data_IF_571898312233
#
_entry.id   IF_571898312233
#
_cell.length_a   1.000
_cell.length_b   1.000
_cell.length_c   1.000
_cell.angle_alpha   90.00
_cell.angle_beta   90.00
_cell.angle_gamma   90.00
#
_symmetry.space_group_name_H-M   'P 1'
#
loop_
_entity.id
_entity.type
_entity.pdbx_description
1 polymer ?
#
# COMPACT_ATOMS: atom_id res chain seq x y z
N UNK A 1 -21.07 -7.72 1.20
CA UNK A 1 -21.87 -7.66 2.81
C UNK A 1 -23.32 -7.68 2.60
N UNK A 2 -23.76 -8.39 3.26
CA UNK A 2 -25.10 -8.35 3.41
C UNK A 2 -26.01 -7.70 2.60
N UNK A 3 -26.56 -8.44 1.42
CA UNK A 3 -27.29 -7.69 0.34
C UNK A 3 -26.64 -6.31 -0.70
N UNK A 4 -25.44 -6.15 -0.27
CA UNK A 4 -25.15 -4.76 -1.26
C UNK A 4 -23.65 -5.63 -2.13
N UNK A 5 -23.55 -4.80 -2.88
CA UNK A 5 -22.85 -4.85 -4.26
C UNK A 5 -21.81 -3.47 -3.33
N UNK A 6 -20.01 -3.69 -3.35
CA UNK A 6 -18.97 -3.17 -2.60
C UNK A 6 -19.08 -2.57 -3.94
N UNK A 7 -18.29 -3.51 -4.69
CA UNK A 7 -18.27 -3.50 -6.35
C UNK A 7 -18.42 -3.63 -7.35
N UNK A 8 -18.34 -2.85 -8.26
CA UNK A 8 -19.40 -3.79 -9.88
C UNK A 8 -18.35 -3.04 -11.05
N UNK A 9 -19.14 -4.01 -11.79
CA UNK A 9 -18.58 -3.90 -12.95
C UNK A 9 -17.48 -3.34 -13.52
N UNK A 10 -16.40 -4.05 -12.44
CA UNK A 10 -14.29 -3.08 -12.75
C UNK A 10 -13.75 -4.37 -13.68
N UNK A 11 -13.38 -3.58 -14.52
CA UNK A 11 -12.01 -4.67 -15.30
C UNK A 11 -10.94 -3.64 -15.32
N UNK A 12 -9.79 -4.36 -14.92
CA UNK A 12 -8.53 -3.45 -15.19
C UNK A 12 -7.27 -3.71 -14.77
N UNK A 13 -6.37 -4.04 -15.70
CA UNK A 13 -4.88 -5.34 -15.50
C UNK A 13 -4.07 -3.56 -14.50
N UNK A 14 -3.19 -4.75 -14.03
CA UNK A 14 -1.93 -3.50 -13.87
C UNK A 14 -0.55 -4.29 -13.74
N UNK A 15 0.09 -3.70 -14.31
CA UNK A 15 1.53 -4.00 -14.46
C UNK A 15 2.26 -4.23 -13.88
N UNK A 16 3.66 -5.07 -13.91
CA UNK A 16 4.68 -5.10 -13.27
C UNK A 16 5.73 -3.37 -13.29
N UNK A 17 5.73 -3.24 -12.15
CA UNK A 17 6.09 -1.62 -12.40
C UNK A 17 5.44 -0.33 -12.30
N UNK A 18 3.85 -1.02 -12.41
CA UNK A 18 2.72 0.35 -12.31
C UNK A 18 2.79 0.82 -10.54
N UNK A 19 2.54 2.14 -10.69
CA UNK A 19 1.77 2.40 -9.66
C UNK A 19 0.63 3.12 -9.80
N UNK A 20 -0.33 2.78 -9.26
CA UNK A 20 -2.05 2.71 -8.99
C UNK A 20 -2.52 3.28 -8.49
N UNK A 21 -3.27 4.12 -8.07
CA UNK A 21 -3.55 5.26 -7.29
C UNK A 21 -5.05 4.72 -7.24
N UNK A 22 -5.51 4.19 -6.56
CA UNK A 22 -7.30 4.11 -5.86
C UNK A 22 -7.48 5.16 -5.28
N UNK A 23 -8.65 5.90 -5.82
CA UNK A 23 -8.99 7.05 -4.94
C UNK A 23 -10.57 7.08 -5.22
N UNK A 24 -11.22 8.03 -4.71
CA UNK A 24 -12.97 8.04 -4.71
C UNK A 24 -13.52 8.14 -3.13
N UNK A 25 -14.67 8.21 -3.19
CA UNK A 25 -15.86 8.94 -1.77
C UNK A 25 -14.87 7.76 -0.60
N UNK A 26 -15.65 8.04 0.89
CA UNK A 26 -15.93 7.15 1.43
C UNK A 26 -16.59 6.32 0.86
N UNK A 27 -16.55 4.66 1.65
CA UNK A 27 -17.89 3.99 1.15
C UNK A 27 -17.55 3.63 -0.41
N UNK A 28 -17.16 4.03 -1.00
CA UNK A 28 -17.10 3.69 -2.24
C UNK A 28 -16.53 2.31 -3.12
N UNK A 29 -16.10 1.60 -1.97
CA UNK A 29 -15.38 0.13 -2.12
C UNK A 29 -13.89 -0.37 -2.28
N UNK A 30 -13.02 1.42 -2.17
CA UNK A 30 -11.92 0.85 -1.71
C UNK A 30 -11.26 -0.19 -1.08
N UNK A 31 -11.62 -0.02 -0.25
CA UNK A 31 -11.25 -1.63 1.05
C UNK A 31 -11.87 -2.74 0.88
N UNK A 32 -12.76 -2.91 -0.20
CA UNK A 32 -13.62 -3.74 -0.20
C UNK A 32 -12.43 -4.18 -1.72
N UNK A 33 -12.14 -3.95 -2.61
CA UNK A 33 -11.28 -3.79 -3.46
C UNK A 33 -9.96 -4.61 -3.37
N UNK A 34 -9.40 -3.98 -1.98
CA UNK A 34 -8.11 -3.97 -1.82
C UNK A 34 -7.90 -5.52 -1.14
N UNK A 35 -9.16 -5.68 0.14
CA UNK A 35 -9.40 -7.79 0.65
C UNK A 35 -9.72 -8.29 -0.36
N UNK A 36 -10.09 -8.36 -2.18
CA UNK A 36 -10.19 -9.03 -3.06
C UNK A 36 -8.90 -9.38 -3.51
N UNK A 37 -8.53 -8.48 -4.40
CA UNK A 37 -6.87 -8.49 -4.64
C UNK A 37 -5.45 -8.89 -3.29
N UNK A 38 -6.21 -8.63 -2.47
CA UNK A 38 -5.39 -9.62 -1.40
C UNK A 38 -5.86 -11.14 -0.62
N UNK A 39 -6.94 -11.67 -1.43
CA UNK A 39 -7.74 -12.62 -1.73
C UNK A 39 -8.23 -13.32 -0.54
N UNK A 40 -8.68 -11.88 0.54
CA UNK A 40 -9.16 -11.92 1.60
C UNK A 40 -10.77 -12.61 1.49
N UNK A 41 -11.26 -11.89 0.56
CA UNK A 41 -12.36 -12.35 0.09
C UNK A 41 -12.61 -12.28 -1.17
N UNK A 42 -13.68 -13.09 -1.52
CA UNK A 42 -13.24 -13.50 -3.36
C UNK A 42 -14.95 -12.73 -3.62
N UNK A 43 -14.97 -12.60 -5.41
CA UNK A 43 -15.29 -11.84 -5.88
C UNK A 43 -16.90 -13.02 -5.96
N UNK A 44 -18.11 -12.17 -6.21
CA UNK A 44 -19.32 -12.90 -6.08
C UNK A 44 -19.66 -13.70 -7.39
N UNK A 45 -19.19 -12.50 -8.33
CA UNK A 45 -19.15 -12.82 -10.21
C UNK A 45 -17.59 -12.08 -10.77
N UNK A 46 -17.08 -12.81 -12.08
CA UNK A 46 -16.53 -12.53 -12.22
C UNK A 46 -14.79 -12.80 -11.93
N UNK A 47 -13.99 -12.29 -12.50
CA UNK A 47 -12.61 -13.24 -11.74
C UNK A 47 -11.80 -12.62 -11.84
N UNK A 48 -10.74 -12.57 -11.10
CA UNK A 48 -9.21 -12.10 -10.69
C UNK A 48 -8.60 -13.25 -11.03
N UNK A 49 -7.38 -12.94 -11.74
CA UNK A 49 -6.07 -12.92 -12.29
C UNK A 49 -4.59 -12.72 -11.21
N UNK A 50 -4.12 -13.26 -10.96
CA UNK A 50 -2.65 -12.60 -10.41
C UNK A 50 -1.78 -13.99 -10.62
N UNK A 51 -0.67 -13.02 -11.51
CA UNK A 51 1.09 -13.46 -12.10
C UNK A 51 1.75 -14.74 -10.97
N UNK A 52 1.48 -15.90 -11.73
CA UNK A 52 2.29 -16.67 -10.90
C UNK A 52 3.10 -16.51 -10.43
N UNK A 53 4.21 -15.16 -10.43
CA UNK A 53 5.24 -15.11 -9.61
C UNK A 53 4.86 -14.43 -8.45
N UNK A 54 3.62 -13.61 -8.43
CA UNK A 54 2.96 -12.89 -7.39
C UNK A 54 2.48 -14.26 -6.34
N UNK A 55 1.83 -15.25 -6.74
CA UNK A 55 1.56 -16.27 -6.50
C UNK A 55 2.44 -16.88 -4.93
N UNK A 56 4.24 -17.01 -5.97
CA UNK A 56 5.06 -17.33 -5.35
C UNK A 56 5.51 -16.51 -3.98
N UNK A 57 5.75 -15.23 -4.48
CA UNK A 57 6.67 -14.24 -3.56
C UNK A 57 5.83 -13.26 -2.08
N UNK A 58 4.31 -13.52 -2.91
CA UNK A 58 3.29 -12.70 -2.26
C UNK A 58 3.26 -11.61 -2.21
N UNK A 59 2.26 -10.57 -1.72
CA UNK A 59 1.77 -9.26 -1.61
C UNK A 59 2.19 -8.30 -0.58
N UNK A 60 2.89 -7.43 -0.38
CA UNK A 60 3.20 -6.95 0.78
C UNK A 60 2.06 -6.28 1.20
N UNK A 61 1.68 -5.78 1.92
CA UNK A 61 0.41 -5.37 2.82
C UNK A 61 0.67 -3.85 3.98
N UNK A 62 0.39 -2.77 3.49
CA UNK A 62 0.20 -1.84 4.55
C UNK A 62 -0.99 -1.33 5.09
N UNK A 63 -1.58 -1.85 5.86
CA UNK A 63 -3.11 -1.52 6.62
C UNK A 63 -3.01 -0.32 6.80
N UNK A 64 -4.35 0.36 6.59
CA UNK A 64 -4.72 1.11 7.37
C UNK A 64 -4.21 1.45 9.21
N UNK A 65 -3.55 2.03 9.81
CA UNK A 65 -3.03 2.16 10.82
C UNK A 65 -4.60 2.26 11.95
N UNK A 66 -4.40 1.68 12.77
CA UNK A 66 -5.77 1.55 13.66
C UNK A 66 -4.86 2.11 15.35
N UNK A 67 -5.86 3.09 16.37
CA UNK A 67 -5.04 3.25 17.47
C UNK A 67 -4.04 1.82 18.27
N UNK A 68 -4.60 1.14 18.36
CA UNK A 68 -4.15 -0.12 19.05
C UNK A 68 -3.04 -0.89 18.61
N UNK A 69 -3.11 -0.21 17.26
CA UNK A 69 -1.64 -1.15 16.31
C UNK A 69 -0.30 0.09 16.72
N UNK A 70 -0.45 1.56 17.12
CA UNK A 70 0.47 2.19 17.32
C UNK A 70 1.06 2.26 18.74
N UNK A 71 -0.16 1.24 19.79
CA UNK A 71 0.67 0.75 21.18
C UNK A 71 1.58 -0.45 21.39
N UNK A 72 1.51 -1.23 20.22
CA UNK A 72 2.40 -2.27 20.17
C UNK A 72 3.78 -2.39 21.30
N UNK A 73 3.65 -3.21 21.78
CA UNK A 73 5.06 -3.24 22.94
C UNK A 73 6.22 -3.90 22.12
N UNK A 74 6.62 -3.65 21.00
CA UNK A 74 7.97 -4.67 20.34
C UNK A 74 8.78 -3.70 19.97
N UNK A 75 9.67 -4.43 19.70
CA UNK A 75 11.03 -3.29 19.32
C UNK A 75 10.76 -3.44 17.50
N UNK A 76 11.13 -1.99 16.90
CA UNK A 76 11.47 -1.99 15.41
C UNK A 76 11.65 -2.93 14.94
N UNK A 77 12.88 -3.66 14.86
CA UNK A 77 13.27 -4.90 14.70
C UNK A 77 12.56 -6.31 14.37
N UNK A 78 12.29 -6.45 15.70
CA UNK A 78 11.25 -7.46 15.52
C UNK A 78 10.00 -7.27 14.72
N UNK A 79 9.32 -5.93 14.65
CA UNK A 79 8.13 -5.52 13.63
C UNK A 79 8.73 -6.04 11.87
N UNK A 80 9.79 -5.26 12.09
CA UNK A 80 10.27 -5.56 10.58
C UNK A 80 10.65 -7.06 10.44
N UNK A 81 11.25 -7.72 10.85
CA UNK A 81 11.53 -9.26 10.61
C UNK A 81 10.08 -9.86 11.06
N UNK A 82 9.13 -9.56 11.30
CA UNK A 82 7.77 -10.39 11.30
C UNK A 82 7.02 -10.33 9.77
N UNK A 83 7.37 -9.80 8.75
CA UNK A 83 7.05 -9.48 7.31
C UNK A 83 7.77 -10.89 6.50
N UNK A 84 8.82 -11.20 7.55
CA UNK A 84 9.24 -12.57 6.22
C UNK A 84 8.72 -13.54 7.29
N UNK A 85 7.72 -13.44 7.60
CA UNK A 85 7.00 -14.93 8.05
C UNK A 85 6.51 -15.79 7.42
N UNK A 86 5.97 -14.99 5.99
CA UNK A 86 5.56 -15.91 5.01
C UNK A 86 6.33 -16.54 4.30
N UNK A 87 7.49 -16.52 4.47
CA UNK A 87 8.72 -17.01 4.03
C UNK A 87 9.14 -18.93 4.85
N UNK A 88 8.72 -18.32 6.57
CA UNK A 88 9.41 -19.42 7.08
C UNK A 88 8.81 -20.82 7.35
N UNK A 89 7.44 -20.95 6.62
CA UNK A 89 6.88 -22.32 7.19
C UNK A 89 6.64 -22.40 8.52
N UNK A 90 7.16 -23.60 8.90
CA UNK A 90 7.13 -24.00 10.36
C UNK A 90 8.11 -23.91 10.85
N UNK A 91 9.26 -23.05 10.19
CA UNK A 91 10.60 -23.15 11.08
C UNK A 91 10.42 -21.90 12.13
N UNK A 92 10.68 -22.41 13.62
CA UNK A 92 10.62 -21.35 14.50
C UNK A 92 11.93 -20.25 14.75
N UNK A 93 12.46 -20.35 13.78
CA UNK A 93 13.77 -19.08 13.59
C UNK A 93 13.64 -18.92 12.53
N UNK A 94 14.45 -17.53 12.38
CA UNK A 94 14.41 -16.39 11.18
C UNK A 94 15.65 -17.39 10.74
N UNK A 95 16.14 -17.32 9.33
CA UNK A 95 17.60 -17.78 8.47
C UNK A 95 18.73 -16.07 8.60
N UNK A 96 19.57 -16.75 7.92
CA UNK A 96 20.75 -15.24 7.97
C UNK A 96 19.87 -14.26 6.97
N UNK A 97 19.65 -15.00 5.76
CA UNK A 97 18.71 -14.70 4.45
C UNK A 97 17.66 -13.73 4.80
N UNK A 98 16.30 -14.04 5.92
CA UNK A 98 15.71 -12.90 6.55
C UNK A 98 16.31 -11.90 7.21
N UNK A 99 17.61 -12.35 7.98
CA UNK A 99 17.73 -11.50 8.90
C UNK A 99 17.91 -10.65 7.99
N UNK A 100 19.02 -10.55 7.49
CA UNK A 100 19.77 -9.73 6.61
C UNK A 100 19.05 -8.52 5.89
N UNK A 101 17.54 -9.12 5.36
CA UNK A 101 16.67 -8.57 4.20
C UNK A 101 15.83 -7.67 5.28
N UNK A 102 15.82 -8.15 6.49
CA UNK A 102 15.00 -7.11 7.22
C UNK A 102 15.88 -5.96 7.57
N UNK A 103 17.43 -6.08 7.84
CA UNK A 103 18.53 -5.03 7.89
C UNK A 103 18.23 -4.19 6.96
N UNK A 104 18.42 -4.56 5.25
CA UNK A 104 18.37 -3.50 4.29
C UNK A 104 17.31 -3.69 4.04
N UNK A 105 16.12 -3.78 4.38
CA UNK A 105 14.87 -2.64 4.46
C UNK A 105 15.00 -1.63 5.55
N UNK A 106 15.06 -1.82 6.29
CA UNK A 106 15.49 -0.44 7.22
C UNK A 106 16.56 0.12 7.19
N UNK A 107 17.60 -0.08 6.40
CA UNK A 107 18.16 1.04 5.64
C UNK A 107 18.06 1.98 4.47
N UNK A 108 16.98 0.89 3.62
CA UNK A 108 16.48 1.53 2.77
C UNK A 108 15.33 2.65 3.23
N UNK A 109 14.63 2.41 4.52
CA UNK A 109 13.86 3.62 4.59
C UNK A 109 14.26 4.36 5.73
N UNK A 110 15.38 3.90 5.37
CA UNK A 110 16.45 5.32 6.74
C UNK A 110 15.90 4.70 8.17
N UNK A 111 15.38 3.68 8.43
CA UNK A 111 15.19 3.50 9.94
C UNK A 111 15.93 2.50 10.76
N UNK A 112 17.11 2.35 10.48
CA UNK A 112 18.14 1.31 11.06
C UNK A 112 18.76 1.37 12.45
N UNK A 113 18.78 2.72 12.64
CA UNK A 113 19.00 3.47 13.97
C UNK A 113 18.32 3.26 14.67
N UNK A 114 17.15 3.14 14.68
CA UNK A 114 15.50 3.00 15.74
C UNK A 114 15.51 1.13 15.89
N UNK A 115 16.31 0.52 15.56
CA UNK A 115 16.12 -0.62 15.18
C UNK A 115 15.65 -1.60 17.07
N UNK A 116 16.20 -0.89 17.91
CA UNK A 116 16.41 -1.41 18.98
C UNK A 116 14.93 -0.32 20.07
N UNK A 117 14.62 0.59 19.43
CA UNK A 117 13.55 1.33 20.04
C UNK A 117 12.45 1.12 20.41
N UNK A 118 11.45 0.87 20.68
CA UNK A 118 9.65 0.53 20.98
C UNK A 118 9.12 1.30 20.15
N UNK A 119 8.33 0.23 19.24
CA UNK A 119 7.29 0.85 18.07
C UNK A 119 6.37 2.05 18.83
N UNK A 120 6.07 1.68 19.71
CA UNK A 120 5.40 2.84 20.62
C UNK A 120 5.64 4.33 20.72
N UNK A 121 7.18 4.38 20.99
CA UNK A 121 7.62 5.61 20.97
C UNK A 121 7.76 6.60 19.76
N UNK A 122 7.74 6.08 18.60
CA UNK A 122 8.00 6.16 17.42
C UNK A 122 7.30 7.56 16.83
N UNK A 123 7.46 8.11 16.65
CA UNK A 123 6.44 9.36 15.75
C UNK A 123 5.50 8.35 14.52
N UNK A 124 4.43 9.05 14.09
CA UNK A 124 3.63 8.65 13.49
C UNK A 124 4.93 8.33 11.65
N UNK A 125 5.36 9.12 11.30
CA UNK A 125 6.08 9.02 10.36
C UNK A 125 7.25 7.99 10.51
N UNK A 126 7.51 7.69 11.68
CA UNK A 126 8.64 6.80 11.82
C UNK A 126 7.65 5.36 12.01
N UNK A 127 6.83 5.53 13.11
CA UNK A 127 5.97 3.74 12.71
C UNK A 127 5.49 3.46 11.48
N UNK A 128 5.09 4.56 10.38
CA UNK A 128 4.48 4.09 8.61
C UNK A 128 5.38 3.75 8.63
N UNK A 129 6.97 4.23 8.50
CA UNK A 129 8.09 3.60 7.70
C UNK A 129 8.68 2.33 8.12
N UNK A 130 8.02 2.44 9.50
CA UNK A 130 8.53 0.29 10.03
C UNK A 130 7.68 -0.47 9.69
N UNK A 131 6.17 -0.22 9.16
CA UNK A 131 5.12 -1.01 9.01
C UNK A 131 5.49 -1.08 7.30
N UNK A 132 6.21 -0.10 6.34
CA UNK A 132 6.53 0.01 4.89
C UNK A 132 7.76 -1.38 5.51
N UNK A 133 8.79 -1.37 5.68
CA UNK A 133 9.40 -1.47 6.07
C UNK A 133 9.14 -3.26 6.37
N UNK A 134 8.24 -3.68 7.58
CA UNK A 134 7.78 -5.06 7.44
C UNK A 134 6.61 -5.34 6.41
N UNK A 135 6.35 -4.89 5.45
CA UNK A 135 5.58 -5.01 4.10
C UNK A 135 6.36 -5.54 3.14
N UNK A 136 7.39 -4.79 2.90
CA UNK A 136 8.83 -5.29 2.24
C UNK A 136 9.90 -6.21 2.43
N UNK A 137 9.30 -7.01 4.23
CA UNK A 137 9.89 -8.37 4.09
C UNK A 137 8.92 -9.47 3.58
N UNK A 138 7.79 -9.29 3.52
CA UNK A 138 7.06 -10.13 2.55
C UNK A 138 6.86 -10.32 1.12
N UNK A 139 7.65 -9.51 0.69
CA UNK A 139 7.65 -8.97 -1.19
C UNK A 139 8.51 -8.30 -1.26
N UNK A 140 9.05 -8.17 -2.47
CA UNK A 140 9.75 -7.18 -3.33
C UNK A 140 8.68 -7.08 -4.78
N UNK A 141 8.05 -7.58 -4.67
CA UNK A 141 7.19 -7.29 -6.22
C UNK A 141 6.05 -6.58 -5.88
N UNK A 142 5.32 -6.34 -5.37
CA UNK A 142 3.98 -5.17 -5.34
C UNK A 142 3.51 -5.30 -3.79
N UNK A 143 3.58 -3.92 -3.56
CA UNK A 143 2.65 -3.34 -2.05
C UNK A 143 1.47 -2.80 -2.50
N UNK A 144 1.01 -3.47 -1.65
CA UNK A 144 -0.61 -2.87 -1.27
C UNK A 144 -0.44 -2.09 0.00
N UNK A 145 -0.98 -0.64 -0.52
CA UNK A 145 -0.51 0.40 0.81
C UNK A 145 -2.40 1.18 1.04
N UNK A 146 -3.25 0.90 1.74
CA UNK A 146 -4.02 1.29 2.54
C UNK A 146 -4.27 2.40 3.05
N UNK A 147 -4.43 3.68 2.44
CA UNK A 147 -4.30 5.31 3.56
C UNK A 147 -2.97 5.31 4.36
N UNK A 148 -1.54 5.44 3.63
CA UNK A 148 -0.53 5.01 4.26
C UNK A 148 -0.06 6.23 4.77
N UNK A 149 -0.58 7.50 4.30
CA UNK A 149 -0.35 8.80 5.13
C UNK A 149 -1.06 9.54 5.99
N UNK A 150 -2.29 8.79 6.44
CA UNK A 150 -3.18 9.02 7.10
C UNK A 150 -2.88 9.42 8.43
N UNK A 151 -2.97 10.90 9.13
CA UNK A 151 -2.76 10.95 10.39
C UNK A 151 -1.03 11.33 10.71
N UNK A 152 -0.78 11.52 9.45
CA UNK A 152 0.95 12.18 9.80
C UNK A 152 0.84 13.83 9.20
N UNK A 153 1.67 14.50 9.71
CA UNK A 153 2.07 15.88 9.87
C UNK A 153 2.84 16.14 8.19
N UNK A 154 2.44 17.33 7.77
CA UNK A 154 2.48 17.38 5.95
C UNK A 154 3.64 16.91 5.83
N UNK A 155 5.08 17.48 6.34
CA UNK A 155 6.06 17.22 6.20
C UNK A 155 6.65 15.34 6.04
N UNK A 156 6.38 14.44 7.31
CA UNK A 156 6.34 13.43 7.06
C UNK A 156 5.37 12.67 6.16
N UNK A 157 4.29 13.03 5.68
CA UNK A 157 3.43 12.62 4.61
C UNK A 157 3.99 12.73 3.51
N UNK A 158 4.64 13.87 2.83
CA UNK A 158 5.82 14.22 1.60
C UNK A 158 6.74 13.52 1.80
N UNK A 159 7.75 13.09 2.73
CA UNK A 159 8.69 12.01 3.03
C UNK A 159 8.47 10.41 2.41
N UNK A 160 7.35 10.07 3.00
CA UNK A 160 6.74 8.94 2.83
C UNK A 160 5.99 8.85 1.38
N UNK A 161 5.29 9.52 0.88
CA UNK A 161 5.24 9.34 -0.69
C UNK A 161 6.42 9.74 -1.35
N UNK A 162 7.90 10.06 -1.38
CA UNK A 162 8.81 10.23 -2.02
C UNK A 162 9.60 8.48 -1.64
N UNK A 163 9.51 8.44 -0.31
CA UNK A 163 9.99 6.81 -0.44
C UNK A 163 9.16 5.74 -1.26
N UNK A 164 7.73 6.05 -1.03
CA UNK A 164 7.14 4.46 -1.68
C UNK A 164 7.39 5.18 -3.44
N UNK A 165 7.58 6.34 -3.91
CA UNK A 165 8.03 6.68 -4.94
C UNK A 165 9.13 6.08 -5.97
N UNK A 166 10.11 6.22 -4.99
CA UNK A 166 11.59 5.55 -5.02
C UNK A 166 11.34 4.35 -5.06
N UNK A 167 11.07 3.44 -4.61
CA UNK A 167 10.58 1.84 -3.80
C UNK A 167 10.01 1.52 -5.60
N UNK A 168 9.30 2.37 -5.95
CA UNK A 168 8.51 1.83 -7.29
C UNK A 168 9.35 2.06 -8.56
N UNK A 169 10.00 3.48 -9.25
CA UNK A 169 11.16 3.43 -9.70
C UNK A 169 12.51 3.38 -9.75
N UNK A 170 12.78 3.39 -8.80
CA UNK A 170 14.49 2.95 -8.62
C UNK A 170 14.54 0.95 -8.47
N UNK A 171 13.49 0.35 -7.79
CA UNK A 171 13.58 -1.08 -7.49
C UNK A 171 12.29 -1.91 -7.95
N UNK A 172 11.15 -1.28 -9.15
CA UNK A 172 10.74 -1.77 -9.84
C UNK A 172 9.65 -2.74 -9.12
N UNK A 173 9.34 -2.16 -7.86
CA UNK A 173 8.37 -2.73 -7.09
C UNK A 173 6.77 -2.16 -7.58
N UNK A 174 5.36 -3.00 -7.90
CA UNK A 174 4.29 -2.34 -7.87
C UNK A 174 3.92 -2.33 -6.88
N UNK A 175 3.25 -0.61 -7.26
CA UNK A 175 2.34 0.00 -5.87
C UNK A 175 0.85 -0.03 -5.97
N UNK A 176 0.06 -0.53 -5.51
CA UNK A 176 -1.28 -0.47 -5.23
C UNK A 176 -1.77 0.43 -3.93
N UNK A 177 -2.29 1.66 -3.81
CA UNK A 177 -2.01 2.85 -3.16
C UNK A 177 -3.75 3.02 -3.08
N UNK A 178 -4.54 3.12 -1.78
CA UNK A 178 -5.39 3.92 -1.87
C UNK A 178 -4.79 5.30 -0.97
N UNK A 179 -5.50 6.13 -1.95
CA UNK A 179 -5.64 7.83 -1.39
C UNK A 179 -6.43 8.71 -0.59
N UNK A 180 -6.62 9.34 0.17
CA UNK A 180 -8.00 10.11 0.04
C UNK A 180 -6.97 11.04 -0.09
N UNK A 181 -6.21 11.97 -0.35
CA UNK A 181 -5.27 12.94 -0.94
C UNK A 181 -5.34 12.99 -2.57
N UNK A 182 -5.85 13.22 -3.64
CA UNK A 182 -6.07 13.08 -4.84
C UNK A 182 -4.54 14.08 -5.20
N UNK A 183 -4.31 14.70 -4.87
CA UNK A 183 -2.98 15.64 -5.46
C UNK A 183 -1.96 14.90 -5.33
N UNK A 184 -1.18 14.89 -4.21
CA UNK A 184 -0.12 14.13 -4.05
C UNK A 184 0.03 12.85 -4.41
N UNK A 185 -1.34 11.52 -4.21
CA UNK A 185 -1.57 10.51 -5.06
C UNK A 185 -1.16 10.62 -6.30
N UNK A 186 -1.96 11.32 -6.61
CA UNK A 186 -1.96 11.40 -8.75
C UNK A 186 -0.26 12.05 -9.18
N UNK A 187 0.18 13.05 -8.27
CA UNK A 187 1.41 13.50 -8.67
C UNK A 187 2.44 12.01 -8.55
N UNK A 188 2.34 11.25 -8.16
CA UNK A 188 3.02 10.11 -7.90
C UNK A 188 3.14 8.99 -9.20
N UNK A 189 1.24 8.40 -9.10
CA UNK A 189 0.90 7.49 -9.87
C UNK A 189 1.06 7.20 -11.50
N UNK A 190 1.61 6.23 -11.69
CA UNK A 190 1.56 6.08 -13.52
C UNK A 190 0.34 5.97 -13.57
N UNK A 191 -0.83 5.41 -13.31
CA UNK A 191 -1.93 4.93 -13.33
C UNK A 191 -3.47 5.42 -12.17
N UNK A 192 -4.38 5.88 -12.78
CA UNK A 192 -5.68 6.19 -11.29
C UNK A 192 -6.49 4.93 -11.94
N UNK A 193 -7.28 4.71 -10.38
CA UNK A 193 -8.35 4.02 -10.77
C UNK A 193 -9.35 4.92 -9.96
N UNK A 194 -10.25 5.62 -10.38
CA UNK A 194 -11.30 6.56 -9.66
C UNK A 194 -12.58 5.61 -9.02
N UNK A 195 -12.78 5.24 -8.39
CA UNK A 195 -14.14 4.11 -8.31
C UNK A 195 -15.06 4.82 -7.18
N UNK A 196 -16.89 4.67 -7.56
CA UNK A 196 -17.46 5.13 -6.59
C UNK A 196 -19.00 3.87 -6.68
N UNK A 197 -18.69 2.47 -6.25
CA UNK A 197 -18.90 1.31 -6.38
C UNK A 197 -18.81 0.83 -8.05
N UNK A 198 -18.98 1.69 -8.51
CA UNK A 198 -18.57 1.25 -10.26
C UNK A 198 -17.62 2.18 -10.69
N UNK A 199 -16.27 1.73 -11.69
CA UNK A 199 -15.68 2.41 -11.91
C UNK A 199 -16.27 3.57 -12.73
N UNK A 200 -15.48 5.03 -12.28
CA UNK A 200 -16.25 6.17 -12.87
C UNK A 200 -15.01 6.22 -14.02
N UNK A 201 -13.52 6.25 -13.57
CA UNK A 201 -12.22 5.72 -14.78
C UNK A 201 -11.08 5.21 -14.20
N UNK A 202 -10.61 4.34 -15.50
CA UNK A 202 -9.46 3.79 -15.12
C UNK A 202 -8.82 4.02 -16.10
N UNK A 203 -7.48 4.28 -16.12
CA UNK A 203 -6.49 4.83 -17.07
C UNK A 203 -5.06 5.66 -16.96
N UNK A 204 -4.22 6.06 -17.59
CA UNK A 204 -3.09 6.89 -17.40
C UNK A 204 -3.43 8.28 -16.17
N UNK A 205 -2.41 8.43 -15.78
CA UNK A 205 -2.67 9.63 -14.81
C UNK A 205 -2.85 10.39 -15.56
N UNK A 206 -2.77 10.74 -17.06
CA UNK A 206 -2.50 12.01 -18.10
C UNK A 206 -3.83 12.02 -18.85
N UNK A 207 -4.65 10.58 -19.00
CA UNK A 207 -6.13 10.73 -19.44
C UNK A 207 -6.45 11.39 -18.01
N UNK A 208 -6.63 10.50 -17.03
CA UNK A 208 -7.49 11.34 -15.85
C UNK A 208 -7.84 12.58 -15.78
N UNK A 209 -6.40 13.43 -15.46
CA UNK A 209 -6.53 14.43 -15.57
C UNK A 209 -6.83 15.78 -16.71
N UNK A 210 -7.29 14.87 -17.84
CA UNK A 210 -7.95 15.52 -19.03
C UNK A 210 -9.32 15.12 -19.33
N UNK A 211 -9.61 14.29 -17.74
CA UNK A 211 -11.32 13.62 -18.02
C UNK A 211 -11.68 14.72 -17.24
N UNK A 212 -13.58 14.69 -16.95
CA UNK A 212 -13.86 15.65 -17.02
C UNK A 212 -14.25 15.35 -15.34
N UNK A 213 -14.15 14.43 -14.88
CA UNK A 213 -13.78 13.63 -13.05
C UNK A 213 -12.62 14.18 -13.11
N UNK A 214 -11.39 14.00 -13.30
CA UNK A 214 -10.09 14.09 -12.91
C UNK A 214 -10.29 16.09 -12.58
N UNK A 215 -10.64 16.62 -13.64
CA UNK A 215 -10.60 18.19 -13.50
C UNK A 215 -11.74 18.71 -12.51
N UNK A 216 -12.94 17.78 -12.53
CA UNK A 216 -13.99 18.20 -11.36
C UNK A 216 -12.96 18.36 -9.86
N UNK A 217 -12.40 17.11 -9.84
CA UNK A 217 -11.80 17.14 -7.97
C UNK A 217 -10.36 17.47 -7.95
N UNK A 218 -9.88 17.93 -9.04
CA UNK A 218 -8.69 18.75 -9.11
C UNK A 218 -9.07 20.38 -9.01
N UNK A 219 -10.15 20.97 -9.51
CA UNK A 219 -10.39 22.25 -9.03
C UNK A 219 -11.42 22.00 -7.91
N UNK A 220 -11.79 20.99 -7.06
CA UNK A 220 -12.57 21.10 -5.94
C UNK A 220 -11.63 21.41 -4.52
N UNK A 221 -10.86 21.40 -4.53
CA UNK A 221 -9.40 21.01 -3.70
C UNK A 221 -8.73 22.83 -3.79
N UNK A 222 -9.36 23.26 -4.71
CA UNK A 222 -8.81 25.09 -4.86
C UNK A 222 -10.26 25.86 -3.65
N UNK A 223 -10.73 25.42 -3.13
CA UNK A 223 -12.29 26.27 -2.91
C UNK A 223 -12.18 25.81 -1.13
#
# INVERSE_FOLDING_TARGET
>A
YENHDAVVDLTMEVDSGDYLCVVGENGSGKSTLMKGLLGLIKPTAGTLTVAEELKKTGIGYLPQQTAVQRDFPASVLEIVRSGCLNHSGFRPFYTKQEKQLALDNMERLGITHLAKRCYRELSGGQQQRVLLARALGATQKMLVLDEPVTGLDPKAQLELYELIAQLNRKDGITILMVSHDMEAAVKYASHVLHISKTPLFFGTKEDYLRSKIGQAYTRGTEA
#
